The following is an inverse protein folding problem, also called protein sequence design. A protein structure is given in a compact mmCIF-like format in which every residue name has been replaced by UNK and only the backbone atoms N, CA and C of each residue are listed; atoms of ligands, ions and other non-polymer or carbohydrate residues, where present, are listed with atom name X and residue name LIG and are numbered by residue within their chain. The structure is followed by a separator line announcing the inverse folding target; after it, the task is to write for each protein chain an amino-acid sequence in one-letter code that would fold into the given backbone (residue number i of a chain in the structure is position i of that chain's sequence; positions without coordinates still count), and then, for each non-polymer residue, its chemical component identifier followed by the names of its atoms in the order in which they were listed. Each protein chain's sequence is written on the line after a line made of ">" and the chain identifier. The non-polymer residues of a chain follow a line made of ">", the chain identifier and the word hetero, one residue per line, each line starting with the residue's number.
data_IF_245271118519
#
_entry.id   IF_245271118519
#
_cell.length_a   1.000
_cell.length_b   1.000
_cell.length_c   1.000
_cell.angle_alpha   90.00
_cell.angle_beta   90.00
_cell.angle_gamma   90.00
#
_symmetry.space_group_name_H-M   'P 1'
#
loop_
_entity.id
_entity.type
_entity.pdbx_description
1 polymer ?
#
# COMPACT_ATOMS: atom_id res chain seq x y z
N UNK A 1 -6.76 34.65 2.72
CA UNK A 1 -6.14 34.84 3.16
C UNK A 1 -6.57 34.14 4.19
N UNK A 2 -5.87 32.52 4.77
CA UNK A 2 -5.91 31.78 5.80
C UNK A 2 -4.52 30.87 5.28
N UNK A 3 -3.76 30.89 5.91
CA UNK A 3 -3.01 29.59 6.27
C UNK A 3 -3.50 28.60 6.72
N UNK A 4 -3.17 27.52 5.77
CA UNK A 4 -3.52 26.09 6.39
C UNK A 4 -2.56 25.83 7.34
N UNK A 5 -3.46 25.67 9.01
CA UNK A 5 -2.20 26.17 10.32
C UNK A 5 -1.54 24.42 10.03
N UNK A 6 -0.37 24.75 9.77
CA UNK A 6 1.12 23.18 9.96
C UNK A 6 0.81 23.20 11.55
N UNK A 7 0.07 23.21 11.98
CA UNK A 7 -0.01 22.66 13.85
C UNK A 7 -1.34 21.41 13.30
N UNK A 8 -0.48 20.34 13.28
CA UNK A 8 -1.88 18.86 13.71
C UNK A 8 -2.52 19.15 14.59
N UNK A 9 -2.27 19.83 15.75
CA UNK A 9 -3.91 19.52 16.63
C UNK A 9 -4.57 20.78 16.25
N UNK A 10 -4.40 21.50 15.30
CA UNK A 10 -5.65 22.48 14.70
C UNK A 10 -6.69 21.68 13.68
N UNK A 11 -5.85 21.01 13.39
CA UNK A 11 -6.28 20.12 12.01
C UNK A 11 -6.99 19.24 12.38
N UNK A 12 -6.49 18.33 13.57
CA UNK A 12 -7.23 17.62 14.18
C UNK A 12 -9.02 18.00 15.02
N UNK A 13 -8.92 19.27 15.30
CA UNK A 13 -10.05 20.20 15.80
C UNK A 13 -10.96 19.93 14.68
N UNK A 14 -10.54 20.84 13.76
CA UNK A 14 -11.45 20.95 12.35
C UNK A 14 -11.68 19.68 12.31
N UNK A 15 -11.57 18.46 11.75
CA UNK A 15 -11.64 16.75 11.76
C UNK A 15 -12.47 16.51 12.35
N UNK A 16 -13.02 17.13 13.86
CA UNK A 16 -13.40 16.58 15.04
C UNK A 16 -14.76 17.14 14.39
N UNK A 17 -14.92 18.61 14.52
CA UNK A 17 -15.96 19.03 14.16
C UNK A 17 -16.42 19.11 12.93
N UNK A 18 -16.21 18.40 11.81
CA UNK A 18 -16.52 17.79 10.47
C UNK A 18 -17.33 16.24 10.37
N UNK A 19 -16.90 15.36 11.34
CA UNK A 19 -17.46 14.08 11.75
C UNK A 19 -17.97 14.11 13.15
N UNK A 20 -19.51 14.05 13.38
CA UNK A 20 -20.20 13.93 14.19
C UNK A 20 -19.75 12.33 14.56
N UNK A 21 -18.59 12.09 15.35
CA UNK A 21 -18.47 10.61 16.00
C UNK A 21 -17.55 10.54 16.87
N UNK A 22 -18.40 9.89 18.37
CA UNK A 22 -18.25 9.68 19.75
C UNK A 22 -16.52 9.15 19.91
N UNK A 23 -15.71 9.36 18.50
CA UNK A 23 -14.48 8.54 18.46
C UNK A 23 -13.66 9.73 18.40
N UNK A 24 -12.47 9.61 19.68
CA UNK A 24 -11.59 10.69 19.41
C UNK A 24 -10.09 9.97 18.84
N UNK A 25 -9.90 10.55 17.98
CA UNK A 25 -8.14 10.38 16.85
C UNK A 25 -7.01 9.55 18.31
N UNK A 26 -6.85 8.61 18.17
CA UNK A 26 -5.71 8.24 18.82
C UNK A 26 -6.19 7.75 20.34
N UNK A 27 -7.37 7.90 20.74
CA UNK A 27 -8.06 6.52 21.45
C UNK A 27 -7.35 5.71 22.02
N UNK A 28 -6.93 4.96 21.16
CA UNK A 28 -6.58 3.29 21.19
C UNK A 28 -5.65 3.04 21.54
N UNK A 29 -4.80 4.31 21.07
CA UNK A 29 -3.35 4.75 21.19
C UNK A 29 -2.36 4.71 22.27
N UNK A 30 -1.48 3.95 22.41
CA UNK A 30 -0.51 4.07 23.98
C UNK A 30 1.18 4.84 23.17
N UNK A 31 0.63 5.77 24.30
CA UNK A 31 2.23 6.52 23.92
C UNK A 31 3.73 5.70 24.50
N UNK A 32 4.52 5.02 23.95
CA UNK A 32 5.47 4.43 24.75
C UNK A 32 6.51 5.36 24.26
N UNK A 33 7.36 5.72 24.72
CA UNK A 33 8.55 6.06 24.56
C UNK A 33 8.94 8.02 23.71
N UNK A 34 7.43 8.04 23.61
CA UNK A 34 6.83 8.96 22.15
C UNK A 34 6.76 8.46 20.82
N UNK A 35 6.85 7.42 20.66
CA UNK A 35 5.87 6.37 19.79
C UNK A 35 4.37 6.34 19.91
N UNK A 36 3.73 7.04 19.31
CA UNK A 36 2.47 6.86 19.13
C UNK A 36 2.09 5.60 18.77
N UNK A 37 1.69 4.67 19.38
CA UNK A 37 1.07 3.02 18.96
C UNK A 37 -0.05 2.60 18.92
N UNK A 38 -0.53 2.16 17.85
CA UNK A 38 -2.36 1.46 18.08
C UNK A 38 -2.14 0.61 18.82
N UNK A 39 -2.46 0.06 19.62
CA UNK A 39 -2.16 -0.65 20.69
C UNK A 39 -2.50 -2.27 20.02
N UNK A 40 -3.96 -2.32 19.71
CA UNK A 40 -4.02 -3.79 19.18
C UNK A 40 -3.22 -4.05 17.77
N UNK A 41 -3.16 -3.32 16.87
CA UNK A 41 -2.83 -3.65 15.53
C UNK A 41 -1.12 -3.63 15.75
N UNK A 42 -0.38 -3.18 16.50
CA UNK A 42 1.09 -3.06 16.76
C UNK A 42 1.68 -4.40 17.27
N UNK A 43 1.12 -4.89 18.48
CA UNK A 43 1.34 -5.72 19.10
C UNK A 43 0.97 -6.95 18.67
N UNK A 44 -0.62 -7.12 17.85
CA UNK A 44 -0.55 -8.12 17.25
C UNK A 44 -0.02 -8.46 16.05
N UNK A 45 0.16 -7.78 14.86
CA UNK A 45 1.25 -7.63 13.96
C UNK A 45 2.67 -7.86 14.24
N UNK A 46 3.22 -7.40 14.94
CA UNK A 46 4.51 -7.70 15.80
C UNK A 46 4.67 -8.90 16.23
N UNK A 47 4.03 -9.27 16.88
CA UNK A 47 3.61 -10.52 17.61
C UNK A 47 4.12 -12.06 16.28
N UNK A 48 2.89 -11.50 15.63
CA UNK A 48 2.91 -12.66 14.71
C UNK A 48 3.97 -12.45 13.54
N UNK A 49 4.79 -11.29 13.40
CA UNK A 49 5.76 -11.53 11.81
C UNK A 49 6.90 -11.99 12.52
N UNK A 50 7.18 -11.91 14.03
CA UNK A 50 8.33 -12.48 14.79
C UNK A 50 8.07 -13.95 15.09
N UNK A 51 7.11 -14.72 15.40
CA UNK A 51 6.97 -15.53 15.40
C UNK A 51 6.72 -16.66 14.12
N UNK A 52 6.50 -15.80 12.75
CA UNK A 52 6.88 -16.32 11.59
C UNK A 52 8.08 -16.58 11.34
N UNK A 53 8.69 -15.07 11.18
CA UNK A 53 10.46 -15.56 11.54
C UNK A 53 10.77 -16.25 12.12
N UNK A 54 10.81 -16.65 13.34
CA UNK A 54 11.42 -17.35 14.52
C UNK A 54 11.41 -18.78 13.96
N UNK A 55 10.02 -19.05 13.32
CA UNK A 55 9.63 -20.33 13.32
C UNK A 55 10.56 -20.90 12.22
N UNK A 56 10.49 -19.98 10.98
CA UNK A 56 10.78 -19.69 9.74
C UNK A 56 12.78 -19.95 9.65
N UNK A 57 13.18 -19.88 10.88
CA UNK A 57 14.85 -19.81 10.97
C UNK A 57 15.36 -20.93 11.75
N UNK A 58 13.84 -21.46 12.89
CA UNK A 58 13.89 -22.93 13.36
C UNK A 58 13.84 -24.20 12.50
N UNK A 59 13.16 -23.80 11.46
CA UNK A 59 12.68 -24.80 10.98
C UNK A 59 12.63 -24.90 9.12
N UNK A 60 14.19 -24.58 8.68
CA UNK A 60 14.06 -23.84 7.17
C UNK A 60 13.45 -24.59 6.19
N UNK A 61 13.53 -25.97 5.95
CA UNK A 61 13.34 -27.12 5.28
C UNK A 61 11.92 -27.19 5.16
N UNK A 62 11.08 -27.19 6.52
CA UNK A 62 9.76 -27.49 6.61
C UNK A 62 9.15 -26.35 5.71
N UNK A 63 9.15 -25.05 5.91
CA UNK A 63 9.24 -23.51 5.92
C UNK A 63 9.13 -23.73 4.29
N UNK A 64 10.50 -23.62 3.63
CA UNK A 64 10.61 -23.91 2.16
C UNK A 64 9.67 -24.27 1.55
N UNK A 65 9.28 -25.77 1.96
CA UNK A 65 8.41 -26.46 1.47
C UNK A 65 7.10 -26.32 1.21
N UNK A 66 6.76 -25.67 2.42
CA UNK A 66 4.96 -25.18 2.72
C UNK A 66 5.14 -23.85 1.94
N UNK A 67 6.28 -23.16 2.23
CA UNK A 67 5.93 -21.98 1.63
C UNK A 67 6.31 -22.05 -0.15
N UNK A 68 6.61 -23.06 -0.51
CA UNK A 68 6.60 -22.69 -2.01
C UNK A 68 5.72 -23.87 -2.26
N UNK A 69 4.83 -24.68 -2.09
CA UNK A 69 3.44 -25.67 -2.19
C UNK A 69 2.20 -24.51 -2.07
N UNK A 70 2.34 -23.82 -1.09
CA UNK A 70 0.94 -22.36 -0.62
C UNK A 70 1.74 -21.62 -1.87
N UNK A 71 2.58 -21.19 -2.71
CA UNK A 71 2.82 -20.24 -3.22
C UNK A 71 2.28 -20.76 -5.08
N UNK A 72 2.57 -22.30 -5.10
CA UNK A 72 2.38 -23.05 -6.24
C UNK A 72 0.74 -22.97 -6.24
N UNK A 73 0.06 -23.46 -5.02
CA UNK A 73 -1.66 -23.82 -5.09
C UNK A 73 -2.27 -22.07 -4.87
N UNK A 74 -1.86 -21.30 -4.76
CA UNK A 74 -1.99 -19.90 -4.75
C UNK A 74 -1.85 -19.56 -5.97
N UNK A 75 -0.88 -19.67 -6.83
CA UNK A 75 -0.79 -19.90 -8.37
C UNK A 75 -1.80 -19.93 -9.26
N UNK A 76 -1.50 -21.79 -8.95
CA UNK A 76 -3.26 -22.26 -9.64
C UNK A 76 -4.29 -22.16 -9.29
N UNK A 77 -4.33 -21.96 -8.10
CA UNK A 77 -6.25 -21.46 -7.65
C UNK A 77 -6.79 -20.42 -7.98
N UNK A 78 -5.82 -19.34 -7.66
CA UNK A 78 -6.12 -17.98 -7.72
C UNK A 78 -5.76 -17.33 -9.05
N UNK A 79 -5.24 -18.11 -10.38
CA UNK A 79 -4.77 -17.02 -11.36
C UNK A 79 -5.46 -16.26 -12.04
N UNK A 80 -7.03 -16.92 -12.00
CA UNK A 80 -8.04 -16.23 -12.89
C UNK A 80 -8.32 -15.28 -12.04
N UNK A 81 -8.26 -15.09 -10.29
CA UNK A 81 -8.52 -13.71 -9.57
C UNK A 81 -7.59 -12.75 -9.71
N UNK A 82 -6.06 -13.12 -10.01
CA UNK A 82 -5.25 -11.97 -10.27
C UNK A 82 -5.15 -11.31 -11.44
N UNK A 83 -5.22 -12.13 -12.86
CA UNK A 83 -5.76 -11.91 -13.94
C UNK A 83 -6.98 -10.71 -14.55
N UNK A 84 -8.02 -11.43 -13.60
CA UNK A 84 -9.12 -10.64 -13.87
C UNK A 84 -9.51 -9.52 -13.09
N UNK A 85 -8.69 -9.48 -11.63
CA UNK A 85 -8.85 -7.91 -10.95
C UNK A 85 -7.69 -7.54 -11.29
N UNK A 86 -6.40 -7.65 -12.42
CA UNK A 86 -5.71 -6.18 -12.79
C UNK A 86 -6.38 -5.90 -13.96
N UNK A 87 -7.33 -6.47 -14.97
CA UNK A 87 -7.67 -5.98 -15.77
C UNK A 87 -9.13 -5.00 -15.31
N UNK A 88 -9.46 -5.66 -14.61
CA UNK A 88 -10.71 -4.66 -13.95
C UNK A 88 -10.10 -3.32 -13.13
N UNK A 89 -9.00 -3.77 -12.46
CA UNK A 89 -8.56 -2.30 -11.96
C UNK A 89 -7.77 -1.00 -13.25
N UNK A 90 -7.52 -1.72 -14.55
CA UNK A 90 -6.94 -0.72 -15.38
C UNK A 90 -8.52 -0.58 -16.05
N UNK A 91 -9.53 -1.19 -16.23
CA UNK A 91 -10.79 -0.78 -16.53
C UNK A 91 -11.51 0.13 -15.96
N UNK A 92 -11.43 0.00 -14.79
CA UNK A 92 -12.29 0.85 -13.71
C UNK A 92 -11.51 2.12 -13.59
N UNK A 93 -10.43 2.53 -13.64
CA UNK A 93 -9.60 3.79 -13.94
C UNK A 93 -9.32 4.30 -15.06
N UNK A 94 -9.79 3.37 -16.17
CA UNK A 94 -10.08 4.18 -17.31
C UNK A 94 -11.59 4.35 -17.42
N UNK A 95 -12.50 3.69 -16.59
CA UNK A 95 -14.35 4.05 -16.47
C UNK A 95 -14.36 5.81 -15.57
N UNK A 96 -13.16 5.63 -14.45
CA UNK A 96 -13.23 7.11 -13.80
C UNK A 96 -12.51 7.96 -14.53
N UNK A 97 -11.62 7.96 -15.35
CA UNK A 97 -11.19 9.17 -16.40
C UNK A 97 -12.62 9.39 -17.13
N UNK A 98 -13.45 8.52 -17.42
CA UNK A 98 -14.36 8.99 -18.37
C UNK A 98 -15.68 9.17 -17.66
N UNK A 99 -15.91 9.11 -16.41
CA UNK A 99 -17.23 8.76 -15.77
C UNK A 99 -17.08 10.37 -15.18
N UNK A 100 -18.16 11.42 -14.74
CA UNK A 100 -18.26 12.50 -13.87
C UNK A 100 -17.66 12.64 -12.98
N UNK A 101 -17.65 11.60 -12.43
CA UNK A 101 -16.40 11.35 -10.93
C UNK A 101 -15.33 11.37 -10.80
N UNK A 102 -14.62 11.13 -12.05
CA UNK A 102 -12.99 11.57 -12.70
C UNK A 102 -12.87 13.04 -12.29
N UNK A 103 -14.00 13.95 -12.24
CA UNK A 103 -13.95 15.47 -12.23
C UNK A 103 -14.04 16.17 -10.92
N UNK A 104 -14.19 15.64 -10.17
CA UNK A 104 -14.41 15.35 -8.61
C UNK A 104 -12.71 15.75 -8.24
N UNK A 105 -12.49 17.20 -7.34
CA UNK A 105 -11.46 17.40 -6.77
C UNK A 105 -11.23 16.48 -5.49
N UNK A 106 -10.26 15.76 -4.96
CA UNK A 106 -9.96 15.68 -3.14
C UNK A 106 -9.55 16.17 -2.55
N UNK A 107 -10.39 16.71 -1.45
CA UNK A 107 -9.97 17.47 -0.88
C UNK A 107 -10.91 18.86 -0.32
N UNK A 108 -12.01 18.94 -1.64
CA UNK A 108 -13.23 19.84 -1.11
C UNK A 108 -12.98 20.38 -2.88
N UNK A 109 -14.47 21.30 -3.16
CA UNK A 109 -14.39 21.94 -4.46
C UNK A 109 -13.82 22.95 -4.59
N UNK A 110 -13.23 23.81 -3.64
CA UNK A 110 -12.31 25.03 -3.87
C UNK A 110 -10.43 24.17 -3.32
N UNK A 111 -10.09 23.36 -3.28
CA UNK A 111 -9.02 22.47 -3.18
C UNK A 111 -7.83 22.84 -4.34
N UNK A 112 -6.69 23.47 -4.05
CA UNK A 112 -5.72 23.60 -5.03
C UNK A 112 -4.44 22.64 -5.07
N UNK A 113 -3.58 21.74 -5.92
CA UNK A 113 -2.85 21.54 -5.19
C UNK A 113 -1.42 21.67 -4.55
N UNK A 114 -1.19 21.13 -3.63
CA UNK A 114 -0.33 21.75 -2.74
C UNK A 114 1.06 21.13 -3.33
N UNK A 115 1.72 20.83 -5.09
CA UNK A 115 2.31 20.43 -5.33
C UNK A 115 2.20 20.79 -7.25
N UNK A 116 3.34 21.04 -7.64
CA UNK A 116 3.30 21.64 -9.41
C UNK A 116 2.92 20.14 -9.59
N UNK A 117 3.01 20.39 -10.97
CA UNK A 117 2.29 19.19 -11.89
C UNK A 117 3.99 17.98 -11.68
N UNK A 118 5.04 18.89 -11.77
CA UNK A 118 6.16 18.20 -12.29
C UNK A 118 6.55 17.79 -10.98
N UNK A 119 6.74 18.31 -9.78
CA UNK A 119 7.02 17.74 -8.55
C UNK A 119 5.89 16.53 -8.32
N UNK A 120 4.46 16.45 -8.82
CA UNK A 120 3.81 15.50 -8.20
C UNK A 120 4.05 14.20 -9.36
N UNK A 121 4.21 14.80 -10.11
CA UNK A 121 4.89 13.72 -11.37
C UNK A 121 6.10 13.08 -10.98
N UNK A 122 7.30 13.73 -10.43
CA UNK A 122 8.63 12.96 -9.58
C UNK A 122 7.96 12.13 -8.91
N UNK A 123 7.09 12.50 -7.81
CA UNK A 123 6.46 11.99 -6.12
C UNK A 123 5.96 10.95 -6.96
N UNK A 124 5.05 10.32 -7.93
CA UNK A 124 4.46 9.20 -8.32
C UNK A 124 5.64 8.36 -9.04
N UNK A 125 6.84 8.78 -9.95
CA UNK A 125 7.85 7.98 -10.69
C UNK A 125 8.97 7.59 -9.08
N UNK A 126 9.09 8.46 -8.27
CA UNK A 126 10.11 7.58 -7.50
C UNK A 126 9.15 6.64 -6.10
N UNK A 127 7.48 6.97 -6.09
CA UNK A 127 7.29 5.91 -5.49
C UNK A 127 6.82 4.29 -5.90
N UNK A 128 6.84 4.47 -7.07
CA UNK A 128 6.46 3.56 -8.31
C UNK A 128 7.97 2.65 -9.12
N UNK A 129 8.51 3.53 -8.49
CA UNK A 129 10.38 2.89 -8.95
C UNK A 129 11.08 2.02 -7.98
N UNK A 130 11.03 0.40 -7.85
CA UNK A 130 11.18 -0.10 -6.58
C UNK A 130 12.37 -1.12 -6.64
N UNK A 131 12.65 -1.58 -6.27
CA UNK A 131 14.21 -2.80 -6.33
C UNK A 131 13.67 -3.83 -7.23
N UNK A 132 12.21 -4.18 -7.32
CA UNK A 132 12.04 -4.62 -8.28
C UNK A 132 12.06 -4.59 -9.95
N UNK A 133 12.56 -3.64 -10.09
CA UNK A 133 13.09 -2.94 -11.80
C UNK A 133 13.83 -3.13 -11.68
N UNK A 134 15.15 -3.53 -10.43
CA UNK A 134 16.39 -2.86 -10.78
C UNK A 134 16.83 -4.24 -11.09
N UNK A 135 16.18 -5.89 -10.07
CA UNK A 135 16.63 -6.69 -10.32
C UNK A 135 16.17 -7.14 -11.77
N UNK A 136 14.66 -7.56 -12.15
CA UNK A 136 14.12 -8.11 -13.08
C UNK A 136 14.09 -7.26 -14.36
N UNK A 137 14.65 -5.49 -14.33
CA UNK A 137 14.65 -5.46 -15.61
C UNK A 137 15.62 -5.96 -16.37
N UNK A 138 16.60 -6.78 -16.34
CA UNK A 138 17.69 -7.36 -17.27
C UNK A 138 17.11 -8.87 -16.94
N UNK A 139 17.07 -9.33 -16.09
CA UNK A 139 16.37 -11.01 -15.56
C UNK A 139 15.53 -11.62 -16.19
N UNK A 140 14.25 -10.59 -16.30
CA UNK A 140 13.08 -11.13 -17.26
C UNK A 140 12.82 -10.73 -18.40
N UNK A 141 13.52 -9.97 -19.24
CA UNK A 141 13.76 -10.36 -20.62
C UNK A 141 15.00 -11.03 -20.72
N UNK A 142 16.12 -11.24 -20.30
CA UNK A 142 17.15 -12.59 -20.27
C UNK A 142 16.66 -13.55 -20.23
N UNK A 143 15.67 -14.08 -19.46
CA UNK A 143 14.77 -15.58 -19.07
C UNK A 143 13.89 -15.34 -20.11
N UNK A 144 13.58 -14.51 -21.05
CA UNK A 144 12.17 -15.01 -22.33
C UNK A 144 13.18 -15.60 -23.42
N UNK A 145 14.50 -14.69 -23.81
CA UNK A 145 15.36 -14.42 -24.39
C UNK A 145 16.07 -16.05 -24.55
N UNK A 146 16.88 -16.43 -23.53
CA UNK A 146 17.26 -17.84 -23.34
C UNK A 146 16.16 -18.97 -22.81
N UNK A 147 15.17 -19.23 -22.65
CA UNK A 147 14.17 -20.15 -22.43
C UNK A 147 14.58 -20.57 -21.19
N UNK A 148 15.43 -20.40 -20.03
CA UNK A 148 15.24 -20.45 -18.88
C UNK A 148 14.71 -20.97 -18.31
N UNK A 149 13.34 -19.64 -17.94
CA UNK A 149 12.33 -20.00 -17.31
C UNK A 149 11.37 -20.84 -17.70
N UNK A 150 11.45 -21.56 -18.88
CA UNK A 150 10.73 -22.68 -19.21
C UNK A 150 9.46 -22.62 -19.82
N UNK A 151 9.40 -21.12 -19.93
CA UNK A 151 8.00 -20.68 -20.46
C UNK A 151 7.78 -21.15 -22.01
#
# INVERSE_FOLDING_TARGET
>A
MSEAPHDPDKLLEELEEVYETDYELGQDNVTWLGLDLHNPVFVVSAVLILVFVILSLIFPEQSNSMLGSTREWIGESFDWLFLSAANFFVLFCLALILLPVGSIRLGGADAKPDFSIMSWFAMLFAAGMGIGLMFWSVAEPVGYFTEWFGT
#
